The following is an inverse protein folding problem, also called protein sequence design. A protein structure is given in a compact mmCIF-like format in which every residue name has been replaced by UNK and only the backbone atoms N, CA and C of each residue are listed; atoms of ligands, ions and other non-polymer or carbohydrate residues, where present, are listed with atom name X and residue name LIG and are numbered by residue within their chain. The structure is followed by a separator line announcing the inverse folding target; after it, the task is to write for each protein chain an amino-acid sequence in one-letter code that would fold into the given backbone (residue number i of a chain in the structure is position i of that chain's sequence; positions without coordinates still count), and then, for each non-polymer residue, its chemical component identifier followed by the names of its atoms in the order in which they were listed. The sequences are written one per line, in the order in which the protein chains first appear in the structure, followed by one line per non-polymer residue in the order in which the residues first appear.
data_IF_659202193543
#
_entry.id   IF_659202193543
#
_cell.length_a   1.000
_cell.length_b   1.000
_cell.length_c   1.000
_cell.angle_alpha   90.00
_cell.angle_beta   90.00
_cell.angle_gamma   90.00
#
_symmetry.space_group_name_H-M   'P 1'
#
loop_
_entity.id
_entity.type
_entity.pdbx_description
1 polymer ?
#
# COMPACT_ATOMS: atom_id res chain seq x y z
N UNK A 1 -54.33 7.72 -47.55
CA UNK A 1 -52.52 7.44 -48.02
C UNK A 1 -52.27 7.45 -46.62
N UNK A 2 -52.08 6.34 -45.79
CA UNK A 2 -51.09 6.91 -44.27
C UNK A 2 -49.52 6.87 -44.69
N UNK A 3 -49.22 7.86 -44.04
CA UNK A 3 -47.44 7.45 -44.01
C UNK A 3 -47.26 6.81 -43.05
N UNK A 4 -46.25 6.00 -43.66
CA UNK A 4 -45.64 4.53 -42.64
C UNK A 4 -44.11 4.72 -42.67
N UNK A 5 -43.49 4.90 -41.55
CA UNK A 5 -42.07 4.48 -41.31
C UNK A 5 -41.05 5.16 -42.14
N UNK A 6 -40.56 6.48 -40.93
CA UNK A 6 -39.17 6.93 -41.08
C UNK A 6 -38.85 7.21 -40.01
N UNK A 7 -39.16 6.34 -38.79
CA UNK A 7 -38.44 7.06 -37.30
C UNK A 7 -37.50 5.53 -36.66
N UNK A 8 -37.45 4.56 -37.90
CA UNK A 8 -36.51 3.33 -36.64
C UNK A 8 -35.48 3.51 -37.17
N UNK A 9 -34.93 3.98 -38.22
CA UNK A 9 -33.51 3.79 -39.05
C UNK A 9 -32.77 5.18 -38.10
N UNK A 10 -32.98 6.37 -37.72
CA UNK A 10 -32.31 7.29 -37.14
C UNK A 10 -32.01 6.68 -36.13
N UNK A 11 -32.56 6.34 -34.62
CA UNK A 11 -32.39 6.11 -33.56
C UNK A 11 -31.81 4.64 -33.38
N UNK A 12 -31.45 3.71 -34.70
CA UNK A 12 -31.15 2.92 -34.86
C UNK A 12 -28.91 3.24 -35.30
N UNK A 13 -28.93 3.71 -35.91
CA UNK A 13 -27.91 4.60 -36.23
C UNK A 13 -27.43 5.36 -35.25
N UNK A 14 -28.03 6.15 -34.06
CA UNK A 14 -27.78 6.99 -33.37
C UNK A 14 -27.42 6.11 -31.81
N UNK A 15 -28.19 5.17 -31.87
CA UNK A 15 -27.79 4.04 -30.81
C UNK A 15 -26.30 3.24 -31.07
N UNK A 16 -26.02 2.63 -32.45
CA UNK A 16 -24.97 2.49 -32.62
C UNK A 16 -23.51 3.19 -32.71
N UNK A 17 -24.12 4.45 -32.76
CA UNK A 17 -22.77 5.05 -33.05
C UNK A 17 -22.69 5.54 -31.24
N UNK A 18 -23.45 5.70 -30.47
CA UNK A 18 -23.04 6.49 -28.97
C UNK A 18 -23.04 4.80 -28.67
N UNK A 19 -22.90 3.71 -29.13
CA UNK A 19 -22.31 2.41 -29.08
C UNK A 19 -20.59 2.48 -28.79
N UNK A 20 -20.78 2.39 -30.25
CA UNK A 20 -19.36 2.51 -30.37
C UNK A 20 -18.65 3.81 -29.82
N UNK A 21 -18.49 4.91 -29.88
CA UNK A 21 -17.73 6.02 -28.98
C UNK A 21 -17.71 5.34 -27.48
N UNK A 22 -18.90 4.75 -26.77
CA UNK A 22 -18.58 4.23 -25.61
C UNK A 22 -17.59 3.21 -25.38
N UNK A 23 -17.32 2.27 -26.06
CA UNK A 23 -16.12 1.20 -26.18
C UNK A 23 -15.05 1.98 -26.62
N UNK A 24 -14.83 3.10 -27.88
CA UNK A 24 -13.57 3.30 -27.80
C UNK A 24 -13.42 4.48 -26.50
N UNK A 25 -14.01 4.70 -25.82
CA UNK A 25 -14.00 5.75 -24.56
C UNK A 25 -13.14 4.75 -23.53
N UNK A 26 -13.82 3.49 -23.21
CA UNK A 26 -13.39 2.57 -22.43
C UNK A 26 -12.08 1.86 -22.66
N UNK A 27 -12.15 1.51 -24.35
CA UNK A 27 -10.67 1.19 -24.52
C UNK A 27 -9.67 1.49 -24.54
N UNK A 28 -9.53 2.76 -24.70
CA UNK A 28 -8.52 4.23 -24.12
C UNK A 28 -9.14 4.27 -22.65
N UNK A 29 -9.43 4.21 -21.99
CA UNK A 29 -9.28 4.25 -20.81
C UNK A 29 -8.92 2.59 -20.02
N UNK A 30 -9.03 1.69 -20.76
CA UNK A 30 -8.52 0.39 -20.11
C UNK A 30 -6.88 0.57 -20.95
N UNK A 31 -6.91 0.70 -21.89
CA UNK A 31 -4.78 1.23 -22.03
C UNK A 31 -4.38 1.79 -21.20
N UNK A 32 -4.56 2.95 -21.22
CA UNK A 32 -4.20 3.80 -19.76
C UNK A 32 -4.02 3.17 -18.46
N UNK A 33 -5.41 2.54 -18.18
CA UNK A 33 -5.38 1.68 -16.63
C UNK A 33 -4.28 0.60 -16.78
N UNK A 34 -4.07 -0.33 -18.13
CA UNK A 34 -3.26 -1.31 -18.59
C UNK A 34 -1.54 -1.03 -18.44
N UNK A 35 -1.17 0.30 -18.77
CA UNK A 35 0.03 0.56 -18.79
C UNK A 35 0.71 1.26 -17.33
N UNK A 36 -0.23 1.82 -16.63
CA UNK A 36 -0.01 2.00 -15.14
C UNK A 36 -0.09 0.46 -14.52
N UNK A 37 -0.86 -0.14 -14.71
CA UNK A 37 -0.69 -1.91 -14.32
C UNK A 37 0.58 -2.82 -14.60
N UNK A 38 1.28 -2.79 -15.51
CA UNK A 38 2.39 -3.05 -16.08
C UNK A 38 3.77 -2.09 -15.02
N UNK A 39 3.38 -1.46 -14.18
CA UNK A 39 4.23 -1.08 -13.14
C UNK A 39 4.00 -2.01 -11.98
N UNK A 40 3.47 -3.12 -11.81
CA UNK A 40 3.15 -3.78 -10.66
C UNK A 40 3.57 -5.05 -10.76
N UNK A 41 3.95 -6.34 -9.59
CA UNK A 41 3.88 -7.01 -10.29
C UNK A 41 3.02 -7.78 -8.90
N UNK A 42 2.59 -9.11 -9.21
CA UNK A 42 2.25 -10.17 -8.05
C UNK A 42 2.93 -10.88 -7.71
N UNK A 43 3.35 -10.55 -6.01
CA UNK A 43 3.64 -11.15 -5.44
C UNK A 43 3.60 -12.77 -5.13
N UNK A 44 4.35 -13.54 -4.35
CA UNK A 44 4.44 -15.05 -4.27
C UNK A 44 2.57 -15.10 -3.39
N UNK A 45 2.66 -14.34 -2.35
CA UNK A 45 1.30 -13.94 -2.08
C UNK A 45 -0.27 -14.17 -2.62
N UNK A 46 0.29 -13.38 -3.85
CA UNK A 46 -0.93 -12.80 -4.50
C UNK A 46 -1.21 -11.83 -5.20
N UNK A 47 -0.62 -10.73 -4.30
CA UNK A 47 -1.04 -9.60 -3.81
C UNK A 47 -0.07 -8.58 -5.11
N UNK A 48 -0.84 -7.68 -5.18
CA UNK A 48 -0.44 -6.50 -6.00
C UNK A 48 0.44 -5.69 -5.31
N UNK A 49 1.91 -5.63 -5.59
CA UNK A 49 2.93 -4.72 -5.23
C UNK A 49 3.65 -3.63 -6.65
N UNK A 50 4.00 -2.67 -6.42
CA UNK A 50 4.58 -2.03 -7.51
C UNK A 50 5.79 -2.20 -7.48
N UNK A 51 6.25 -2.72 -8.99
CA UNK A 51 7.67 -3.02 -9.21
C UNK A 51 8.62 -2.40 -9.36
N UNK A 52 9.45 -2.56 -8.12
CA UNK A 52 10.34 -1.95 -7.49
C UNK A 52 11.47 -1.44 -8.70
N UNK A 53 11.76 0.00 -9.16
CA UNK A 53 12.56 0.15 -9.84
C UNK A 53 13.79 0.20 -8.96
N UNK A 54 14.81 -1.18 -10.15
CA UNK A 54 15.76 -1.40 -9.13
C UNK A 54 16.54 0.07 -9.42
N UNK A 55 17.61 0.57 -7.95
CA UNK A 55 18.46 1.71 -8.12
C UNK A 55 19.41 1.94 -9.40
N UNK A 56 19.93 0.72 -10.18
CA UNK A 56 20.58 0.38 -11.13
C UNK A 56 19.75 0.74 -12.54
N UNK A 57 18.83 0.88 -12.74
CA UNK A 57 18.05 1.92 -14.06
C UNK A 57 17.60 3.04 -13.62
N UNK A 58 18.35 3.79 -13.61
CA UNK A 58 18.88 5.68 -13.84
C UNK A 58 19.42 5.29 -15.02
N UNK A 59 19.11 5.95 -16.63
CA UNK A 59 19.62 6.01 -17.44
C UNK A 59 21.52 6.34 -17.11
N UNK A 60 22.24 5.63 -17.59
CA UNK A 60 23.39 5.79 -17.80
C UNK A 60 23.75 7.16 -18.23
N UNK A 61 24.18 8.04 -17.11
CA UNK A 61 24.77 9.23 -17.91
C UNK A 61 26.08 8.84 -18.92
N UNK A 62 25.92 9.88 -20.17
CA UNK A 62 26.15 9.60 -21.17
C UNK A 62 27.93 9.64 -20.94
N UNK A 63 28.44 9.78 -19.70
CA UNK A 63 30.32 9.77 -19.49
C UNK A 63 30.53 8.47 -19.47
N UNK A 64 29.67 7.31 -18.78
CA UNK A 64 29.93 6.22 -18.31
C UNK A 64 30.62 6.21 -16.10
N UNK A 65 30.22 7.52 -16.10
CA UNK A 65 30.66 7.88 -14.74
C UNK A 65 29.48 6.58 -14.09
N UNK A 66 29.84 5.93 -13.05
CA UNK A 66 29.00 5.86 -11.71
C UNK A 66 27.57 6.56 -11.33
N UNK A 67 26.58 6.04 -11.58
CA UNK A 67 25.40 7.31 -10.82
C UNK A 67 25.76 7.57 -9.61
N UNK A 68 25.82 9.01 -9.49
CA UNK A 68 26.09 9.63 -7.53
C UNK A 68 25.74 8.59 -6.63
N UNK A 69 26.34 8.71 -5.57
CA UNK A 69 25.92 7.91 -4.53
C UNK A 69 24.68 8.66 -4.03
N UNK A 70 23.72 8.00 -3.90
CA UNK A 70 22.34 8.94 -2.97
C UNK A 70 23.48 9.97 -1.90
N UNK A 71 22.79 11.49 -1.99
CA UNK A 71 22.92 12.28 -1.20
C UNK A 71 23.11 11.71 0.71
N UNK A 72 24.51 11.62 1.07
CA UNK A 72 24.94 11.27 2.05
C UNK A 72 23.84 11.16 3.55
N UNK A 73 22.88 11.46 3.09
CA UNK A 73 21.96 12.25 4.32
C UNK A 73 20.82 11.80 4.29
N UNK A 74 20.10 10.84 3.05
CA UNK A 74 18.79 10.23 3.98
C UNK A 74 19.23 8.69 4.43
N UNK A 75 18.34 9.40 6.13
CA UNK A 75 18.62 8.19 7.14
C UNK A 75 18.09 7.01 6.23
N UNK A 76 18.24 5.46 6.66
CA UNK A 76 17.63 4.11 6.44
C UNK A 76 16.05 4.87 6.45
N UNK A 77 15.44 5.40 7.86
CA UNK A 77 14.09 5.33 7.76
C UNK A 77 13.14 6.52 6.99
N UNK A 78 14.48 7.16 6.55
CA UNK A 78 13.83 8.14 5.10
C UNK A 78 13.60 7.43 3.89
N UNK A 79 14.66 6.69 3.87
CA UNK A 79 14.76 5.81 2.24
C UNK A 79 13.27 5.03 2.43
N UNK A 80 13.26 4.00 3.70
CA UNK A 80 11.89 3.25 3.99
C UNK A 80 10.64 3.93 3.64
N UNK A 81 10.38 5.33 3.85
CA UNK A 81 8.85 6.58 3.78
C UNK A 81 9.10 6.58 2.79
N UNK A 82 10.49 6.77 1.62
CA UNK A 82 10.04 7.36 0.48
C UNK A 82 9.70 5.97 -0.18
N UNK A 83 10.14 4.78 -0.03
CA UNK A 83 9.38 3.77 -0.62
C UNK A 83 7.78 3.39 -0.56
N UNK A 84 7.65 3.80 0.41
CA UNK A 84 6.26 3.77 1.29
C UNK A 84 5.19 4.92 0.48
N UNK A 85 5.70 5.77 0.36
CA UNK A 85 4.98 7.12 -0.18
C UNK A 85 4.86 7.13 -1.79
N UNK A 86 5.78 6.53 -2.35
CA UNK A 86 5.42 5.68 -4.10
C UNK A 86 5.43 5.04 -4.23
N UNK A 87 4.59 3.54 -3.50
CA UNK A 87 3.63 3.07 -3.51
C UNK A 87 2.38 3.74 -2.98
N UNK A 88 2.05 4.24 -2.13
CA UNK A 88 0.90 5.14 -1.76
C UNK A 88 0.46 5.95 -3.03
N UNK A 89 1.33 6.57 -3.67
CA UNK A 89 0.94 6.98 -4.84
C UNK A 89 0.63 6.58 -6.21
N UNK A 90 1.37 5.90 -6.41
CA UNK A 90 1.33 4.30 -6.95
C UNK A 90 -0.33 3.53 -6.84
N UNK A 91 -1.04 3.19 -6.02
CA UNK A 91 -2.22 3.04 -5.48
C UNK A 91 -3.13 3.82 -5.93
N UNK A 92 -3.11 5.07 -5.53
CA UNK A 92 -3.95 6.19 -5.78
C UNK A 92 -4.19 6.19 -7.12
N UNK A 93 -2.90 6.46 -8.15
CA UNK A 93 -3.22 6.93 -9.38
C UNK A 93 -4.22 5.19 -10.06
N UNK A 94 -3.93 4.35 -9.80
CA UNK A 94 -4.07 2.78 -10.34
C UNK A 94 -6.01 2.98 -9.95
N UNK A 95 -6.06 3.28 -8.94
CA UNK A 95 -7.40 3.68 -8.08
C UNK A 95 -8.43 4.70 -8.96
N UNK A 96 -7.48 6.14 -9.38
CA UNK A 96 -8.37 6.79 -10.34
C UNK A 96 -8.87 6.11 -11.62
N UNK A 97 -7.61 5.43 -12.21
CA UNK A 97 -8.32 4.85 -13.65
C UNK A 97 -8.98 3.67 -13.15
N UNK A 98 -8.99 3.10 -11.99
CA UNK A 98 -9.70 1.94 -12.39
C UNK A 98 -11.94 2.39 -11.68
N UNK A 99 -11.64 3.64 -11.15
CA UNK A 99 -12.97 4.44 -10.87
C UNK A 99 -13.37 5.34 -12.04
N UNK A 100 -12.54 6.01 -13.06
CA UNK A 100 -12.78 6.05 -14.33
C UNK A 100 -13.34 5.23 -15.49
N UNK A 101 -13.14 4.18 -15.02
CA UNK A 101 -13.36 2.86 -16.26
C UNK A 101 -14.88 2.43 -15.63
N UNK A 102 -15.65 2.75 -15.37
CA UNK A 102 -17.08 2.60 -14.55
C UNK A 102 -18.05 2.50 -16.35
N UNK A 103 -18.70 1.04 -16.06
CA UNK A 103 -18.85 1.20 -17.83
C UNK A 103 -20.66 1.74 -17.69
N UNK A 104 -20.56 2.45 -18.75
CA UNK A 104 -22.03 2.64 -18.62
C UNK A 104 -22.94 2.01 -19.87
N UNK A 105 -24.05 2.17 -19.28
CA UNK A 105 -25.19 1.29 -19.75
C UNK A 105 -24.99 0.91 -21.54
N UNK A 106 -24.50 1.68 -22.14
CA UNK A 106 -23.62 1.86 -24.02
C UNK A 106 -22.75 0.34 -23.38
N UNK A 107 -21.72 0.06 -23.20
CA UNK A 107 -21.02 -0.27 -22.85
C UNK A 107 -21.41 -1.80 -22.29
N UNK A 108 -21.46 -1.72 -21.24
CA UNK A 108 -22.23 -2.68 -20.23
C UNK A 108 -22.67 -4.40 -21.27
N UNK A 109 -23.09 -4.12 -22.38
CA UNK A 109 -23.47 -4.90 -23.15
C UNK A 109 -22.50 -6.22 -23.79
N UNK A 110 -21.27 -5.69 -24.01
CA UNK A 110 -20.33 -6.29 -24.22
C UNK A 110 -19.68 -7.53 -23.74
N UNK A 111 -19.65 -8.45 -23.92
CA UNK A 111 -18.76 -9.46 -23.00
C UNK A 111 -17.47 -8.93 -23.04
N UNK A 112 -16.70 -8.98 -23.86
CA UNK A 112 -15.31 -8.45 -23.30
C UNK A 112 -14.94 -7.14 -22.78
N UNK A 113 -15.66 -6.11 -22.54
CA UNK A 113 -15.72 -5.18 -21.63
C UNK A 113 -16.34 -5.25 -20.34
N UNK A 114 -17.32 -5.98 -20.23
CA UNK A 114 -17.56 -7.09 -19.12
C UNK A 114 -16.60 -7.35 -18.09
N UNK A 115 -15.94 -8.32 -18.99
CA UNK A 115 -14.34 -9.55 -18.85
C UNK A 115 -13.66 -9.01 -18.20
N UNK A 116 -13.18 -7.85 -19.01
CA UNK A 116 -11.94 -6.88 -18.82
C UNK A 116 -11.74 -5.92 -17.44
N UNK A 117 -13.02 -5.21 -17.37
CA UNK A 117 -13.76 -4.32 -16.77
C UNK A 117 -14.24 -5.21 -14.74
N UNK A 118 -14.41 -6.26 -14.97
CA UNK A 118 -14.34 -7.41 -13.81
C UNK A 118 -13.00 -8.02 -13.11
N UNK A 119 -12.15 -7.39 -13.96
CA UNK A 119 -10.40 -7.75 -13.72
C UNK A 119 -10.50 -6.73 -13.19
N UNK A 120 -10.17 -5.33 -13.07
CA UNK A 120 -9.79 -3.99 -12.95
C UNK A 120 -10.71 -3.83 -11.64
N UNK A 121 -11.55 -4.56 -11.71
CA UNK A 121 -12.73 -4.36 -10.14
C UNK A 121 -12.04 -5.14 -9.30
N UNK A 122 -11.83 -6.49 -9.51
CA UNK A 122 -11.18 -7.29 -8.42
C UNK A 122 -9.61 -6.95 -8.08
N UNK A 123 -8.65 -6.13 -9.04
CA UNK A 123 -7.72 -5.79 -8.99
C UNK A 123 -7.59 -4.66 -7.79
N UNK A 124 -8.58 -3.10 -8.13
CA UNK A 124 -8.72 -2.86 -7.34
C UNK A 124 -8.69 -2.92 -5.94
N UNK A 125 -9.92 -4.19 -5.68
CA UNK A 125 -9.82 -4.30 -4.17
C UNK A 125 -8.82 -4.78 -3.30
N UNK A 126 -7.71 -5.26 -4.35
CA UNK A 126 -6.14 -5.51 -3.63
C UNK A 126 -5.32 -4.40 -3.80
N UNK A 127 -5.70 -3.42 -4.51
CA UNK A 127 -4.94 -2.40 -4.28
C UNK A 127 -5.45 -1.34 -3.39
N UNK A 128 -6.50 -1.09 -3.16
CA UNK A 128 -7.78 -0.96 -1.81
C UNK A 128 -7.24 -0.97 -0.59
N UNK A 129 -6.54 -2.42 -0.33
CA UNK A 129 -6.16 -3.18 0.83
C UNK A 129 -4.92 -2.32 0.99
N UNK A 130 -4.12 -3.05 0.51
CA UNK A 130 -2.19 -2.11 0.14
C UNK A 130 -2.16 -0.54 0.55
N UNK A 131 -3.75 0.09 -0.12
CA UNK A 131 -3.36 1.62 -0.41
C UNK A 131 -3.86 1.90 1.41
N UNK A 132 -4.67 0.68 2.02
CA UNK A 132 -4.86 1.28 3.45
C UNK A 132 -4.12 0.80 4.70
N UNK A 133 -3.38 -0.21 3.93
CA UNK A 133 -2.22 -1.01 4.83
C UNK A 133 -1.14 0.12 4.88
N UNK A 134 -1.01 0.69 3.59
CA UNK A 134 -0.30 1.53 3.29
C UNK A 134 0.15 2.71 4.61
N UNK A 135 -1.12 3.49 4.34
CA UNK A 135 -1.67 4.35 5.06
C UNK A 135 -1.30 4.60 6.78
N UNK A 136 -2.04 3.10 7.23
CA UNK A 136 -1.78 2.20 8.55
C UNK A 136 -0.21 2.66 9.03
N UNK A 137 0.83 2.30 8.03
CA UNK A 137 2.01 2.03 7.89
C UNK A 137 2.38 3.47 8.17
N UNK A 138 2.42 4.28 6.78
CA UNK A 138 2.71 5.73 7.65
C UNK A 138 1.96 6.43 8.61
N UNK A 139 0.72 6.72 9.21
CA UNK A 139 0.52 7.40 9.92
C UNK A 139 1.19 6.41 11.36
N UNK A 140 1.52 5.33 11.75
CA UNK A 140 2.42 4.87 12.67
C UNK A 140 3.58 5.26 12.56
N UNK A 141 4.19 5.47 11.32
CA UNK A 141 6.13 6.08 11.38
C UNK A 141 5.59 7.59 11.82
N UNK A 142 4.09 8.64 11.62
CA UNK A 142 4.70 9.51 11.67
C UNK A 142 4.39 9.92 13.78
N UNK A 143 4.11 8.71 13.79
CA UNK A 143 3.71 9.07 15.80
C UNK A 143 4.98 8.71 16.28
N UNK A 144 5.98 7.89 15.43
CA UNK A 144 7.25 7.37 16.00
C UNK A 144 8.63 8.14 16.59
N UNK A 145 9.23 8.18 17.14
CA UNK A 145 10.01 9.11 18.17
C UNK A 145 11.23 9.30 17.11
N UNK A 146 11.56 8.28 15.65
CA UNK A 146 11.92 8.52 14.79
C UNK A 146 11.62 10.04 14.18
N UNK A 147 10.70 9.51 13.96
CA UNK A 147 9.46 10.97 13.20
C UNK A 147 10.10 10.75 11.50
N UNK A 148 9.18 11.49 10.74
CA UNK A 148 9.27 11.99 9.23
C UNK A 148 9.99 12.86 9.11
N UNK A 149 11.19 13.16 8.26
CA UNK A 149 12.04 14.54 7.88
C UNK A 149 10.86 15.85 7.43
N UNK A 150 10.73 16.62 7.90
CA UNK A 150 10.04 17.69 7.19
C UNK A 150 9.75 17.83 5.69
N UNK A 151 10.39 16.87 4.43
CA UNK A 151 9.80 16.80 3.02
C UNK A 151 9.11 15.53 3.06
N UNK A 152 9.42 14.73 3.97
CA UNK A 152 8.56 13.14 4.04
C UNK A 152 7.39 13.57 4.62
N UNK A 153 7.04 14.36 5.05
CA UNK A 153 5.57 15.05 6.06
C UNK A 153 5.05 15.85 5.17
N UNK A 154 5.59 16.62 4.16
CA UNK A 154 4.67 17.61 3.56
C UNK A 154 4.60 15.80 2.24
N UNK A 155 5.07 15.54 1.67
CA UNK A 155 4.79 14.52 0.66
C UNK A 155 3.59 13.38 1.52
N UNK A 156 3.68 13.17 2.68
CA UNK A 156 2.56 12.08 3.78
C UNK A 156 1.29 13.06 3.47
N UNK A 157 1.50 14.58 3.98
CA UNK A 157 0.07 15.60 3.73
C UNK A 157 -0.30 15.28 2.39
N UNK A 158 0.29 15.35 1.45
CA UNK A 158 -0.44 15.63 0.15
C UNK A 158 -1.15 14.28 -0.67
N UNK A 159 -0.66 12.69 -0.32
CA UNK A 159 -1.25 11.92 -0.29
C UNK A 159 -2.09 11.57 0.43
N UNK A 160 -2.16 12.27 1.75
CA UNK A 160 -3.83 11.98 2.52
C UNK A 160 -4.96 12.97 2.00
N UNK A 161 -4.19 13.77 1.69
CA UNK A 161 -5.31 15.28 0.93
C UNK A 161 -6.04 14.89 -0.03
N UNK A 162 -5.09 14.10 -0.99
CA UNK A 162 -5.68 13.58 -2.24
C UNK A 162 -6.65 12.07 -1.87
N UNK A 163 -6.39 11.66 -1.00
CA UNK A 163 -7.03 10.20 0.02
C UNK A 163 -8.33 10.88 0.64
N UNK A 164 -8.57 12.12 1.22
CA UNK A 164 -9.88 12.55 1.45
C UNK A 164 -10.40 12.77 0.42
N UNK A 165 -10.40 13.09 -0.56
CA UNK A 165 -10.95 13.06 -1.96
C UNK A 165 -11.48 11.79 -2.66
N UNK A 166 -10.52 11.02 -2.80
CA UNK A 166 -10.36 10.27 -3.63
C UNK A 166 -11.39 9.07 -3.01
N UNK A 167 -11.09 8.37 -1.74
CA UNK A 167 -11.67 7.65 -1.30
C UNK A 167 -13.83 7.74 -0.99
N UNK A 168 -13.92 9.09 -0.96
CA UNK A 168 -15.77 9.52 -1.23
C UNK A 168 -15.93 8.53 -2.64
N UNK A 169 -15.11 8.62 -3.34
CA UNK A 169 -15.48 8.29 -5.28
C UNK A 169 -15.14 6.94 -5.07
N UNK A 170 -14.38 6.67 -4.71
CA UNK A 170 -14.03 5.23 -4.64
C UNK A 170 -15.24 4.02 -3.68
N UNK A 171 -15.54 4.29 -2.89
CA UNK A 171 -16.75 4.02 -2.24
C UNK A 171 -18.21 3.94 -3.01
N UNK A 172 -18.49 5.33 -3.88
CA UNK A 172 -19.30 5.49 -4.39
C UNK A 172 -19.48 4.36 -5.56
N UNK A 173 -18.35 4.51 -6.59
CA UNK A 173 -17.40 3.22 -7.26
C UNK A 173 -18.13 2.18 -6.99
N UNK A 174 -17.83 1.73 -5.90
CA UNK A 174 -17.72 0.16 -5.48
C UNK A 174 -19.20 0.01 -5.16
N UNK A 175 -19.95 1.21 -4.78
CA UNK A 175 -21.30 0.85 -4.35
C UNK A 175 -21.90 1.08 -6.02
N UNK A 176 -22.01 1.15 -7.18
CA UNK A 176 -22.24 1.77 -8.15
C UNK A 176 -22.27 0.12 -8.80
N UNK A 177 -21.04 -0.37 -8.63
CA UNK A 177 -20.69 -1.62 -9.55
C UNK A 177 -21.29 -2.64 -8.54
N UNK A 178 -21.59 -3.34 -7.27
CA UNK A 178 -22.47 -3.74 -6.16
C UNK A 178 -23.76 -3.73 -6.76
N UNK A 179 -24.32 -2.50 -7.12
CA UNK A 179 -26.07 -2.73 -7.70
C UNK A 179 -25.94 -3.25 -9.57
N UNK A 180 -24.87 -3.14 -10.40
CA UNK A 180 -24.92 -3.70 -11.35
C UNK A 180 -25.01 -5.29 -11.46
N UNK A 181 -25.48 -6.29 -12.58
CA UNK A 181 -25.20 -7.36 -12.62
C UNK A 181 -24.08 -8.03 -12.81
N UNK A 182 -23.22 -7.28 -12.94
CA UNK A 182 -21.66 -7.98 -13.72
C UNK A 182 -20.92 -8.58 -12.49
N UNK A 183 -20.82 -8.34 -11.14
CA UNK A 183 -20.49 -8.52 -10.11
C UNK A 183 -21.07 -8.88 -8.64
N UNK A 184 -22.22 -9.45 -8.46
CA UNK A 184 -23.46 -9.80 -7.79
C UNK A 184 -22.48 -10.77 -7.02
N UNK A 185 -21.08 -11.44 -7.12
CA UNK A 185 -21.02 -12.72 -6.75
C UNK A 185 -19.86 -12.31 -5.61
N UNK A 186 -18.98 -10.83 -5.89
CA UNK A 186 -17.95 -10.40 -5.28
C UNK A 186 -18.41 -9.68 -3.87
N UNK A 187 -17.35 -9.79 -3.16
CA UNK A 187 -17.05 -9.38 -1.84
C UNK A 187 -16.58 -8.04 -1.69
N UNK A 188 -17.16 -6.76 -1.77
CA UNK A 188 -16.47 -5.79 -1.94
C UNK A 188 -16.00 -5.20 -0.39
N UNK A 189 -15.30 -4.60 -0.30
CA UNK A 189 -13.89 -4.17 0.87
C UNK A 189 -14.92 -2.81 1.34
N UNK A 190 -14.72 -3.09 2.63
CA UNK A 190 -15.54 -1.96 3.06
C UNK A 190 -14.74 -0.94 2.84
N UNK A 191 -14.66 0.50 1.93
CA UNK A 191 -14.31 1.77 1.82
C UNK A 191 -14.20 3.06 3.27
N UNK A 192 -13.14 2.92 4.06
CA UNK A 192 -12.91 3.77 4.99
C UNK A 192 -12.32 5.17 4.29
N UNK A 193 -13.38 6.33 4.36
CA UNK A 193 -13.15 7.50 4.15
C UNK A 193 -11.77 8.13 5.04
N UNK A 194 -11.29 8.83 4.27
CA UNK A 194 -10.25 9.48 5.22
C UNK A 194 -10.59 10.51 5.09
N UNK A 195 -10.47 11.44 6.17
CA UNK A 195 -10.88 12.45 6.89
C UNK A 195 -9.85 13.90 7.07
N UNK A 196 -10.16 15.21 6.56
CA UNK A 196 -9.72 16.23 6.51
C UNK A 196 -8.97 16.32 7.82
N UNK A 197 -9.34 16.00 9.31
CA UNK A 197 -8.98 15.80 10.67
C UNK A 197 -7.24 14.35 10.53
N UNK A 198 -7.46 13.86 9.77
CA UNK A 198 -6.53 12.97 9.22
C UNK A 198 -5.60 13.18 8.59
N UNK A 199 -5.80 14.65 7.55
CA UNK A 199 -4.84 15.26 6.37
C UNK A 199 -4.25 16.04 7.44
N UNK A 200 -4.58 16.98 8.12
CA UNK A 200 -4.07 17.88 9.15
C UNK A 200 -3.45 17.38 9.97
N UNK A 201 -3.64 16.60 10.73
CA UNK A 201 -2.87 15.61 12.04
C UNK A 201 -0.69 15.72 11.52
N UNK A 202 -0.79 15.13 9.78
CA UNK A 202 0.32 14.91 9.54
C UNK A 202 1.27 16.63 8.89
N UNK A 203 0.04 16.97 8.95
CA UNK A 203 1.30 18.98 9.17
C UNK A 203 1.96 19.68 10.68
N UNK A 204 0.73 19.05 11.72
CA UNK A 204 1.26 19.50 12.70
C UNK A 204 2.60 18.78 12.85
N UNK A 205 3.73 19.63 13.68
CA UNK A 205 4.96 19.11 14.39
C UNK A 205 4.53 18.37 15.32
N UNK A 206 5.39 16.92 15.70
CA UNK A 206 4.93 16.93 16.93
C UNK A 206 5.81 18.12 17.42
N UNK A 207 5.48 18.23 18.42
CA UNK A 207 5.49 19.24 19.84
C UNK A 207 6.21 18.35 20.39
N UNK A 208 7.55 18.60 20.79
CA UNK A 208 8.65 17.74 21.60
C UNK A 208 7.97 17.96 23.10
N UNK A 209 7.66 16.86 23.23
CA UNK A 209 7.06 16.47 24.88
C UNK A 209 8.28 16.70 25.84
N UNK A 210 7.77 17.81 26.14
CA UNK A 210 8.84 18.27 27.59
C UNK A 210 9.16 17.19 28.36
N UNK A 211 10.23 16.70 28.51
CA UNK A 211 10.73 15.73 29.89
C UNK A 211 10.07 16.35 30.97
N UNK A 212 9.51 16.83 31.38
CA UNK A 212 9.76 17.34 33.37
C UNK A 212 10.61 16.93 33.92
N UNK A 213 11.82 17.59 33.67
CA UNK A 213 12.81 18.05 34.54
C UNK A 213 11.96 18.48 35.34
N UNK A 214 11.84 17.39 36.68
CA UNK A 214 11.01 17.99 37.70
C UNK A 214 12.51 18.50 38.91
N UNK A 215 12.63 19.77 38.60
CA UNK A 215 13.53 20.67 39.57
C UNK A 215 12.50 21.87 40.20
N UNK A 216 11.75 21.08 40.88
CA UNK A 216 10.67 21.71 41.69
C UNK A 216 11.83 22.80 42.66
N UNK A 217 11.77 24.19 42.96
CA UNK A 217 12.13 25.25 43.59
C UNK A 217 11.86 25.41 44.68
N UNK A 218 12.53 25.58 45.98
CA UNK A 218 12.25 25.36 47.27
C UNK A 218 11.66 26.82 47.74
N UNK A 219 10.41 26.91 47.85
CA UNK A 219 10.86 28.72 48.87
C UNK A 219 11.00 28.37 50.31
N UNK A 220 11.91 28.75 50.55
CA UNK A 220 12.55 29.22 52.26
C UNK A 220 11.40 29.96 52.82
N UNK A 221 11.32 29.36 54.18
CA UNK A 221 10.31 29.39 55.42
C UNK A 221 11.10 28.67 56.60
N UNK A 222 11.57 29.55 57.82
CA UNK A 222 12.03 29.60 59.09
C UNK A 222 10.82 29.67 60.06
N UNK A 223 10.83 28.48 60.91
CA UNK A 223 10.95 28.40 62.51
C UNK A 223 10.43 27.04 62.88
N UNK A 224 11.68 26.49 63.54
CA UNK A 224 12.04 26.48 65.23
C UNK A 224 10.35 25.10 65.68
N UNK A 225 11.21 24.08 65.75
CA UNK A 225 10.87 23.32 67.28
C UNK A 225 9.60 22.88 67.04
N UNK A 226 9.74 20.82 67.67
CA UNK A 226 10.72 20.29 68.55
C UNK A 226 10.64 18.99 68.62
N UNK A 227 11.42 18.22 69.50
CA UNK A 227 11.46 17.07 69.50
C UNK A 227 10.54 15.60 69.54
N UNK A 228 10.43 14.34 69.35
CA UNK A 228 10.71 13.28 69.64
C UNK A 228 11.35 12.00 68.92
N UNK A 229 11.59 10.76 69.51
CA UNK A 229 12.08 9.80 69.36
C UNK A 229 11.15 8.84 68.60
N UNK A 230 11.52 7.85 67.80
CA UNK A 230 11.89 6.38 68.03
C UNK A 230 11.23 5.26 66.61
N UNK A 231 12.12 4.46 66.09
CA UNK A 231 11.45 2.79 65.68
C UNK A 231 11.57 3.00 64.69
N UNK A 232 12.00 1.81 63.62
CA UNK A 232 11.27 0.86 63.27
C UNK A 232 10.96 0.76 61.54
N UNK A 233 11.24 0.13 60.78
CA UNK A 233 10.67 -0.71 59.72
C UNK A 233 10.76 -0.33 58.34
N UNK A 234 11.49 -1.22 57.85
CA UNK A 234 11.39 -1.08 56.67
C UNK A 234 10.43 -1.88 55.36
N UNK A 235 10.20 -1.46 54.09
CA UNK A 235 9.66 -2.49 53.20
C UNK A 235 10.48 -1.98 51.70
N UNK A 236 11.58 -2.69 51.85
CA UNK A 236 12.37 -3.51 50.50
C UNK A 236 11.00 -3.73 49.44
N UNK A 237 11.00 -3.17 48.23
CA UNK A 237 10.13 -4.13 47.50
C UNK A 237 9.99 -3.46 45.93
N UNK A 238 10.41 -3.41 44.54
CA UNK A 238 11.42 -4.55 43.88
C UNK A 238 12.00 -3.98 42.53
N UNK A 239 13.12 -3.78 42.56
CA UNK A 239 13.95 -3.35 41.55
C UNK A 239 14.58 -4.59 40.91
N UNK A 240 13.85 -5.21 40.14
CA UNK A 240 14.40 -6.97 39.33
C UNK A 240 15.11 -6.18 38.00
N UNK A 241 16.39 -6.52 38.79
CA UNK A 241 17.55 -6.07 37.46
C UNK A 241 17.72 -7.35 37.03
N UNK A 242 17.11 -7.18 35.71
CA UNK A 242 17.11 -8.44 34.91
C UNK A 242 18.72 -8.60 34.28
N UNK A 243 19.47 -9.38 34.65
CA UNK A 243 20.46 -9.56 33.41
C UNK A 243 20.47 -10.76 32.34
N UNK A 244 21.23 -10.32 31.30
CA UNK A 244 20.90 -11.36 30.12
C UNK A 244 22.38 -11.92 29.89
N UNK A 245 22.46 -13.09 30.40
CA UNK A 245 24.15 -13.93 30.23
C UNK A 245 23.61 -14.51 28.34
N UNK A 246 24.37 -14.23 27.76
CA UNK A 246 24.67 -14.57 26.16
C UNK A 246 25.39 -15.71 26.57
N UNK A 247 25.28 -17.22 25.68
CA UNK A 247 26.27 -18.10 25.96
C UNK A 247 27.12 -17.86 24.74
N UNK A 248 28.16 -17.83 24.89
CA UNK A 248 29.29 -18.45 23.70
C UNK A 248 29.78 -19.83 23.20
N UNK A 249 28.66 -21.04 23.48
CA UNK A 249 28.85 -21.69 22.72
C UNK A 249 27.72 -22.41 21.45
N UNK A 250 28.42 -22.14 20.33
CA UNK A 250 27.85 -22.37 18.63
C UNK A 250 27.82 -24.06 19.29
N UNK A 251 26.39 -24.68 18.14
CA UNK A 251 26.03 -26.02 18.00
C UNK A 251 26.74 -25.41 16.52
N UNK A 252 27.40 -27.02 16.43
CA UNK A 252 28.37 -27.26 15.65
C UNK A 252 27.64 -28.29 14.28
N UNK A 253 26.37 -28.02 14.01
CA UNK A 253 25.30 -29.01 12.64
C UNK A 253 26.32 -29.74 11.72
N UNK A 254 26.43 -30.95 12.15
CA UNK A 254 26.80 -32.10 11.37
C UNK A 254 26.11 -32.48 9.94
N UNK A 255 27.16 -32.03 8.83
CA UNK A 255 25.76 -31.94 7.67
C UNK A 255 26.00 -33.51 7.26
N UNK A 256 24.98 -34.61 7.63
CA UNK A 256 24.94 -35.41 6.63
C UNK A 256 24.77 -35.69 5.20
N UNK A 257 26.24 -35.45 4.76
CA UNK A 257 26.44 -36.02 3.26
C UNK A 257 25.91 -37.39 3.39
N UNK A 258 24.93 -37.98 2.97
CA UNK A 258 24.60 -39.42 2.75
C UNK A 258 24.65 -39.41 0.95
N UNK A 259 25.91 -39.99 0.44
CA UNK A 259 26.34 -39.81 -1.00
C UNK A 259 25.35 -41.41 -1.12
N UNK A 260 24.17 -41.02 -2.13
CA UNK A 260 23.76 -42.20 -3.18
C UNK A 260 25.03 -42.72 -3.72
N UNK A 261 25.47 -44.28 -3.41
CA UNK A 261 26.15 -44.80 -4.52
C UNK A 261 25.76 -45.12 -6.18
N UNK A 262 25.92 -44.58 -6.76
CA UNK A 262 25.70 -45.62 -8.62
C UNK A 262 26.60 -46.08 -8.73
N UNK A 263 25.98 -47.60 -9.25
CA UNK A 263 26.89 -48.84 -10.30
C UNK A 263 25.98 -49.30 -10.84
N UNK A 264 26.13 -49.47 -11.62
CA UNK A 264 25.90 -50.99 -12.30
C UNK A 264 24.12 -51.21 -13.00
N UNK A 265 24.19 -51.26 -14.59
CA UNK A 265 23.16 -51.12 -15.68
C UNK A 265 23.03 -53.45 -15.61
N UNK A 266 22.33 -53.39 -15.89
CA UNK A 266 21.28 -54.51 -17.17
C UNK A 266 20.38 -54.25 -17.96
N UNK A 267 20.50 -54.24 -18.90
CA UNK A 267 19.95 -54.94 -20.00
C UNK A 267 18.68 -55.57 -20.44
N UNK A 268 17.65 -54.73 -20.56
CA UNK A 268 17.05 -55.59 -22.05
C UNK A 268 15.48 -55.02 -22.49
N UNK A 269 15.56 -54.72 -23.70
CA UNK A 269 14.83 -54.66 -24.66
C UNK A 269 13.23 -53.70 -25.21
N UNK A 270 13.15 -52.71 -26.19
CA UNK A 270 12.28 -52.69 -26.81
C UNK A 270 10.91 -53.65 -27.55
N UNK A 271 9.90 -53.31 -27.22
CA UNK A 271 9.04 -54.71 -28.70
C UNK A 271 8.74 -53.29 -30.04
N UNK A 272 9.00 -53.89 -30.81
CA UNK A 272 8.82 -53.34 -31.90
C UNK A 272 7.60 -52.62 -32.77
N UNK A 273 7.88 -51.64 -33.92
CA UNK A 273 6.18 -51.74 -34.18
C UNK A 273 5.85 -52.30 -35.32
N UNK A 274 4.28 -52.33 -35.34
CA UNK A 274 3.56 -52.78 -36.59
C UNK A 274 2.13 -52.27 -36.52
#
# INVERSE_FOLDING_TARGET
CSPLAAGAGAAYVSAGAAAATGACAFVHGYSAYLEERMQWVINQAGNLEPARRPPALAPPNHDGKPPPPPPSSSSSHDAEAETLLLKLAMCQRLLDLAIQLLPDNNTSGCAAVRSAFGIVLRESFKVYDAFTEGLDAMLLRSRSLAGLSKPMRVSAHEILKKACAQTPDLKEFYHKCKGSNASKSLEYPLVRVVTPAQASAMEVLPVPIPEEDGQEKEPEAEAEAEAETSDGGGSTTFARKMETTISTVWVEFEEDDKLIPGDGGHSSKEPKAS
#
